data_IF_436340685599
#
_entry.id   IF_436340685599
#
_cell.length_a   1.000
_cell.length_b   1.000
_cell.length_c   1.000
_cell.angle_alpha   90.00
_cell.angle_beta   90.00
_cell.angle_gamma   90.00
#
_symmetry.space_group_name_H-M   'P 1'
#
loop_
_entity.id
_entity.type
_entity.pdbx_description
1 polymer ?
#
# COMPACT_ATOMS: atom_id res chain seq x y z
N UNK A 1 -7.26 6.29 16.28
CA UNK A 1 -7.01 5.77 14.79
C UNK A 1 -7.50 4.97 14.15
N UNK A 2 -7.39 3.94 15.17
CA UNK A 2 -7.80 2.25 14.66
C UNK A 2 -9.41 2.78 14.11
N UNK A 3 -10.11 3.53 14.38
CA UNK A 3 -11.58 3.49 13.63
C UNK A 3 -11.14 4.05 12.61
N UNK A 4 -10.20 4.66 11.92
CA UNK A 4 -9.80 4.99 10.66
C UNK A 4 -9.60 4.16 9.61
N UNK A 5 -8.41 3.20 9.92
CA UNK A 5 -8.07 2.05 8.92
C UNK A 5 -8.81 0.87 9.21
N UNK A 6 -10.45 0.81 9.97
CA UNK A 6 -11.49 0.14 9.68
C UNK A 6 -12.46 0.97 8.63
N UNK A 7 -12.66 1.89 9.07
CA UNK A 7 -13.51 2.14 7.98
C UNK A 7 -13.08 2.28 7.05
N UNK A 8 -11.57 2.57 5.75
CA UNK A 8 -11.43 2.20 4.47
C UNK A 8 -11.56 0.78 4.44
N UNK A 9 -11.14 -0.25 5.40
CA UNK A 9 -11.35 -1.36 4.84
C UNK A 9 -12.69 -1.86 4.61
N UNK A 10 -13.55 -1.35 5.44
CA UNK A 10 -15.23 -1.59 5.59
C UNK A 10 -15.70 -0.65 4.40
N UNK A 11 -15.32 0.23 4.38
CA UNK A 11 -16.27 1.37 2.96
C UNK A 11 -15.35 0.82 2.11
N UNK A 12 -14.22 1.22 1.80
CA UNK A 12 -14.08 -0.02 0.35
C UNK A 12 -14.08 -1.30 0.16
N UNK A 13 -13.99 -2.01 0.86
CA UNK A 13 -15.13 -3.69 0.62
C UNK A 13 -16.94 -3.19 0.04
N UNK A 14 -17.50 -2.56 0.52
CA UNK A 14 -19.10 -2.33 0.72
C UNK A 14 -18.95 -1.13 -1.06
N UNK A 15 -18.20 -0.63 -1.17
CA UNK A 15 -17.94 0.00 -2.52
C UNK A 15 -17.77 -0.69 -4.00
N UNK A 16 -16.99 -1.29 -3.52
CA UNK A 16 -16.70 -2.57 -4.79
C UNK A 16 -17.64 -3.43 -5.06
N UNK A 17 -18.09 -4.22 -3.90
CA UNK A 17 -19.01 -4.91 -3.80
C UNK A 17 -20.23 -3.97 -4.40
N UNK A 18 -20.89 -3.02 -3.84
CA UNK A 18 -21.96 -2.06 -4.60
C UNK A 18 -21.50 -1.79 -5.72
N UNK A 19 -20.83 -1.31 -6.36
CA UNK A 19 -20.52 -0.92 -7.58
C UNK A 19 -20.17 -2.38 -8.69
N UNK A 20 -20.13 -3.31 -8.12
CA UNK A 20 -19.12 -4.91 -8.52
C UNK A 20 -17.77 -4.17 -9.71
N UNK A 21 -17.46 -3.27 -8.91
CA UNK A 21 -16.09 -3.15 -9.39
C UNK A 21 -16.03 -2.00 -10.74
N UNK A 22 -17.64 -1.42 -11.19
CA UNK A 22 -17.38 -0.21 -12.07
C UNK A 22 -17.86 0.90 -11.96
N UNK A 23 -16.38 1.44 -12.44
CA UNK A 23 -15.60 1.21 -13.33
C UNK A 23 -14.17 1.30 -12.68
N UNK A 24 -13.59 0.07 -12.39
CA UNK A 24 -12.69 0.28 -11.25
C UNK A 24 -12.50 0.45 -10.30
N UNK A 25 -13.32 0.19 -9.14
CA UNK A 25 -13.62 1.39 -7.73
C UNK A 25 -12.35 0.28 -7.23
N UNK A 26 -11.87 -0.79 -6.87
CA UNK A 26 -10.53 -1.55 -6.28
C UNK A 26 -9.70 -0.89 -6.28
N UNK A 27 -9.58 -0.14 -8.09
CA UNK A 27 -8.30 0.49 -8.21
C UNK A 27 -8.16 1.44 -7.42
N UNK A 28 -9.57 2.43 -6.95
CA UNK A 28 -9.43 3.48 -6.78
C UNK A 28 -9.29 3.70 -5.26
N UNK A 29 -9.92 2.76 -4.63
CA UNK A 29 -9.63 2.00 -3.46
C UNK A 29 -8.18 2.08 -2.64
N UNK A 30 -7.98 1.16 -3.67
CA UNK A 30 -6.38 0.62 -3.63
C UNK A 30 -5.35 1.79 -3.60
N UNK A 31 -5.53 2.82 -4.13
CA UNK A 31 -4.60 4.09 -4.45
C UNK A 31 -4.92 4.98 -3.34
N UNK A 32 -6.32 4.82 -2.43
CA UNK A 32 -6.44 5.86 -1.22
C UNK A 32 -6.15 5.10 -0.29
N UNK A 33 -5.70 3.54 -0.18
CA UNK A 33 -5.48 3.21 1.00
C UNK A 33 -4.03 3.15 0.64
N UNK A 34 -2.92 3.18 -0.55
CA UNK A 34 -1.29 3.47 -0.30
C UNK A 34 -1.25 4.82 0.17
N UNK A 35 -1.75 5.99 -0.01
CA UNK A 35 -1.62 7.12 0.14
C UNK A 35 -1.56 7.08 1.22
N UNK A 36 -2.54 6.41 2.32
CA UNK A 36 -3.09 6.94 3.40
C UNK A 36 -2.30 5.95 4.50
N UNK A 37 -1.68 5.50 3.78
CA UNK A 37 -0.57 4.46 4.62
C UNK A 37 0.16 4.74 5.69
N UNK A 38 0.78 5.48 5.58
CA UNK A 38 1.69 6.41 6.23
C UNK A 38 1.19 7.22 7.42
N UNK A 39 0.17 8.04 7.13
CA UNK A 39 -1.17 8.59 7.90
C UNK A 39 -1.24 7.47 9.54
N UNK A 40 -2.18 6.60 8.78
CA UNK A 40 -2.26 5.39 9.27
C UNK A 40 -1.31 4.85 10.56
N UNK A 41 0.06 4.39 9.95
CA UNK A 41 0.74 4.27 10.75
C UNK A 41 1.06 5.19 11.83
N UNK A 42 1.46 6.83 11.50
CA UNK A 42 1.63 7.92 12.52
C UNK A 42 0.84 8.01 13.26
N UNK A 43 -0.16 7.91 13.05
CA UNK A 43 -1.54 8.00 14.38
C UNK A 43 -1.51 7.06 14.63
N UNK A 44 -0.90 5.68 14.72
CA UNK A 44 -1.20 4.16 15.15
C UNK A 44 -2.56 3.60 15.05
N UNK A 45 -3.21 4.02 13.52
CA UNK A 45 -4.11 3.41 13.15
C UNK A 45 -4.28 1.79 12.22
N UNK A 46 -2.86 1.34 12.51
CA UNK A 46 -2.64 0.47 11.60
C UNK A 46 -2.93 -1.08 12.42
N UNK A 47 -3.67 -2.28 12.50
CA UNK A 47 -3.79 -3.22 12.87
C UNK A 47 -2.36 -4.40 13.09
N UNK A 48 -1.62 -4.24 11.39
CA UNK A 48 -0.14 -4.71 11.11
C UNK A 48 0.45 -3.74 10.70
N UNK A 49 1.91 -4.36 11.10
CA UNK A 49 2.97 -3.29 10.36
C UNK A 49 2.68 -3.00 9.12
N UNK A 50 2.04 -3.51 8.38
CA UNK A 50 2.38 -3.80 6.66
C UNK A 50 -0.01 -3.63 5.57
N UNK A 51 -0.22 -2.88 6.85
CA UNK A 51 -1.71 -2.69 6.70
C UNK A 51 -1.99 -2.42 5.06
N UNK A 52 -1.72 -1.38 4.67
CA UNK A 52 -1.71 -1.00 3.49
C UNK A 52 -1.42 -1.92 2.31
N UNK A 53 -0.68 -2.38 2.52
CA UNK A 53 -0.56 -3.76 1.58
C UNK A 53 -1.13 -4.57 0.98
N UNK A 54 -1.98 -4.92 2.72
CA UNK A 54 -3.40 -5.88 2.52
C UNK A 54 -4.09 -5.58 2.28
N UNK A 55 -4.60 -4.32 2.38
CA UNK A 55 -6.12 -3.36 1.74
C UNK A 55 -5.92 -3.55 0.27
N UNK A 56 -4.35 -3.37 -0.29
CA UNK A 56 -4.24 -3.62 -2.01
C UNK A 56 -4.73 -4.73 -2.30
N UNK A 57 -3.81 -5.41 -1.73
CA UNK A 57 -4.39 -6.90 -2.28
C UNK A 57 -5.87 -7.35 -1.70
N UNK A 58 -5.92 -7.22 -0.67
CA UNK A 58 -8.08 -7.46 -0.80
C UNK A 58 -9.04 -6.71 -1.92
N UNK A 59 -8.85 -5.42 -1.94
CA UNK A 59 -9.59 -4.42 -2.92
C UNK A 59 -9.36 -4.93 -4.08
N UNK A 60 -8.47 -5.54 -4.45
CA UNK A 60 -7.92 -5.55 -6.37
C UNK A 60 -7.83 -7.08 -6.18
N UNK A 61 -8.04 -7.69 -5.55
CA UNK A 61 -8.71 -9.78 -5.65
C UNK A 61 -10.02 -9.46 -5.16
N UNK A 62 -11.14 -8.59 -4.34
CA UNK A 62 -12.36 -8.11 -4.87
C UNK A 62 -12.78 -8.05 -6.13
N UNK A 63 -11.86 -6.67 -6.92
CA UNK A 63 -12.61 -6.50 -8.02
C UNK A 63 -12.00 -7.14 -8.72
N UNK A 64 -10.79 -8.23 -8.97
CA UNK A 64 -11.11 -9.32 -9.74
C UNK A 64 -11.91 -10.30 -9.69
N UNK A 65 -12.66 -10.51 -8.51
CA UNK A 65 -13.83 -11.91 -8.44
C UNK A 65 -14.93 -10.72 -9.25
N UNK A 66 -14.96 -9.55 -9.31
CA UNK A 66 -16.39 -8.89 -10.19
C UNK A 66 -16.18 -8.93 -11.43
N UNK A 67 -14.86 -8.56 -11.91
CA UNK A 67 -14.67 -8.00 -13.28
C UNK A 67 -13.48 -9.23 -13.91
N UNK A 68 -12.89 -9.85 -13.27
CA UNK A 68 -12.10 -11.04 -13.80
C UNK A 68 -10.62 -10.04 -14.10
N UNK A 69 -10.03 -10.97 -14.83
CA UNK A 69 -8.50 -10.78 -14.69
C UNK A 69 -8.28 -11.14 -16.60
N UNK A 70 -7.18 -10.67 -16.99
CA UNK A 70 -6.50 -11.19 -18.28
C UNK A 70 -5.95 -12.56 -18.03
N UNK A 71 -6.16 -13.27 -18.96
CA UNK A 71 -5.76 -15.24 -18.84
C UNK A 71 -4.10 -14.77 -19.49
N UNK A 72 -3.80 -13.25 -20.86
CA UNK A 72 -2.65 -13.07 -21.19
C UNK A 72 -1.66 -12.58 -19.72
N UNK A 73 -1.81 -12.29 -18.39
CA UNK A 73 -1.23 -12.28 -17.25
C UNK A 73 -0.30 -13.18 -17.03
N UNK A 74 -0.20 -14.68 -17.64
CA UNK A 74 0.57 -15.46 -17.35
C UNK A 74 1.82 -15.17 -16.12
N UNK A 75 2.51 -14.43 -17.06
CA UNK A 75 4.04 -13.76 -16.77
C UNK A 75 3.93 -13.64 -14.88
N UNK A 76 2.73 -12.53 -14.99
CA UNK A 76 2.61 -12.15 -13.77
C UNK A 76 2.54 -13.54 -12.85
N UNK A 77 1.58 -14.83 -12.57
CA UNK A 77 1.33 -15.56 -12.11
C UNK A 77 2.79 -16.19 -12.50
N UNK A 78 3.34 -16.29 -13.53
CA UNK A 78 4.97 -17.71 -12.93
C UNK A 78 5.47 -16.76 -12.05
N UNK A 79 5.27 -15.01 -11.70
CA UNK A 79 6.47 -14.45 -10.87
C UNK A 79 5.94 -14.84 -9.39
N UNK A 80 4.51 -14.65 -9.55
CA UNK A 80 4.00 -15.20 -7.79
C UNK A 80 4.04 -16.89 -7.79
N UNK A 81 4.23 -17.94 -8.63
CA UNK A 81 4.43 -18.72 -8.38
C UNK A 81 6.26 -18.90 -7.82
N UNK A 82 7.09 -18.59 -8.61
CA UNK A 82 8.73 -18.28 -8.45
C UNK A 82 8.92 -17.72 -7.07
N UNK A 83 7.64 -16.88 -6.33
CA UNK A 83 7.89 -16.66 -5.01
C UNK A 83 8.09 -17.54 -4.33
N UNK A 84 7.05 -18.81 -4.40
CA UNK A 84 6.99 -19.76 -3.49
C UNK A 84 8.28 -20.56 -3.48
N UNK A 85 9.26 -21.09 -4.04
CA UNK A 85 10.68 -21.51 -3.64
C UNK A 85 11.13 -20.42 -2.33
N UNK A 86 11.25 -18.97 -2.95
CA UNK A 86 11.82 -18.38 -1.51
C UNK A 86 11.67 -18.39 -0.50
N UNK A 87 10.22 -18.78 -0.39
CA UNK A 87 9.74 -18.92 0.85
C UNK A 87 9.64 -20.15 1.91
N UNK A 88 10.26 -21.39 0.71
CA UNK A 88 10.48 -22.77 1.21
C UNK A 88 12.25 -22.24 1.37
N UNK A 89 13.12 -21.83 1.19
CA UNK A 89 14.55 -21.35 0.75
C UNK A 89 14.51 -20.64 2.54
N UNK A 90 13.66 -19.61 2.49
CA UNK A 90 13.62 -18.78 3.67
C UNK A 90 13.41 -19.37 5.31
N UNK A 91 12.72 -20.35 5.23
CA UNK A 91 12.69 -21.21 6.12
C UNK A 91 13.73 -22.03 6.41
N UNK A 92 14.07 -22.50 5.71
CA UNK A 92 15.92 -22.93 6.04
C UNK A 92 17.01 -21.68 6.33
N UNK A 93 17.08 -21.59 6.01
CA UNK A 93 18.58 -20.48 6.10
C UNK A 93 18.15 -19.26 6.92
N UNK A 94 17.52 -19.38 7.34
CA UNK A 94 17.12 -17.85 8.49
C UNK A 94 17.78 -18.73 9.82
N UNK A 95 18.38 -17.68 10.65
CA UNK A 95 18.60 -18.24 12.25
C UNK A 95 17.82 -18.33 12.89
N UNK A 96 17.93 -19.18 13.80
CA UNK A 96 16.98 -19.63 14.73
C UNK A 96 16.61 -18.65 15.80
N UNK A 97 17.34 -17.65 16.18
CA UNK A 97 17.29 -16.20 16.86
C UNK A 97 16.15 -15.36 16.14
N UNK A 98 16.05 -15.09 14.95
CA UNK A 98 14.99 -14.47 14.14
C UNK A 98 13.47 -14.95 14.42
N UNK A 99 12.57 -14.09 14.54
CA UNK A 99 11.32 -14.82 14.22
C UNK A 99 10.65 -14.89 12.93
N UNK A 100 11.25 -15.69 12.38
CA UNK A 100 11.37 -16.05 10.74
C UNK A 100 9.99 -16.21 10.32
N UNK A 101 9.15 -16.19 11.24
CA UNK A 101 7.86 -15.99 10.41
C UNK A 101 7.31 -14.49 10.18
N UNK A 102 7.87 -13.74 10.83
CA UNK A 102 7.98 -12.55 10.79
C UNK A 102 8.54 -11.65 9.78
N UNK A 103 9.92 -11.94 9.28
CA UNK A 103 10.88 -11.72 8.33
C UNK A 103 10.04 -12.25 7.10
N UNK A 104 9.31 -13.36 7.27
CA UNK A 104 9.30 -13.88 5.71
C UNK A 104 8.30 -13.03 5.29
N UNK A 105 7.19 -13.08 6.25
CA UNK A 105 5.92 -11.93 5.94
C UNK A 105 6.33 -10.73 5.53
N UNK A 106 7.27 -10.25 6.24
CA UNK A 106 7.51 -9.00 5.84
C UNK A 106 8.11 -8.43 4.53
N UNK A 107 9.20 -9.54 4.17
CA UNK A 107 10.26 -9.54 2.70
C UNK A 107 9.35 -9.79 1.41
N UNK A 108 7.83 -10.74 1.64
CA UNK A 108 7.21 -11.17 0.61
C UNK A 108 5.87 -10.53 -0.06
N UNK A 109 5.50 -9.72 1.48
CA UNK A 109 4.70 -9.02 1.38
C UNK A 109 4.19 -8.07 -0.06
N UNK A 110 5.75 -7.63 0.07
CA UNK A 110 6.12 -6.80 -1.48
C UNK A 110 5.31 -7.09 -2.88
N UNK A 111 6.39 -7.95 -2.94
CA UNK A 111 6.47 -8.88 -4.37
C UNK A 111 5.36 -9.71 -4.36
N UNK A 112 4.78 -10.01 -3.61
CA UNK A 112 2.82 -10.31 -3.38
C UNK A 112 2.24 -9.37 -4.04
N UNK A 113 2.01 -8.23 -3.24
CA UNK A 113 1.40 -6.99 -3.68
C UNK A 113 1.38 -6.75 -4.99
N UNK A 114 2.75 -6.57 -5.42
CA UNK A 114 3.19 -6.06 -6.67
C UNK A 114 3.03 -6.85 -8.05
N UNK A 115 3.19 -8.48 -7.71
CA UNK A 115 2.32 -9.52 -8.44
C UNK A 115 0.55 -9.55 -8.89
N UNK A 116 -0.21 -9.35 -7.90
CA UNK A 116 -1.17 -9.01 -7.96
C UNK A 116 -1.93 -7.93 -8.24
N UNK A 117 -0.98 -6.84 -7.71
CA UNK A 117 -1.49 -5.40 -8.56
C UNK A 117 -1.28 -5.41 -10.39
N UNK A 118 -0.18 -6.21 -10.95
CA UNK A 118 0.64 -6.29 -11.83
C UNK A 118 -0.83 -7.30 -12.68
N UNK A 119 -1.56 -8.14 -12.24
CA UNK A 119 -2.84 -8.99 -12.95
C UNK A 119 -3.67 -8.50 -12.74
N UNK A 120 -4.23 -7.23 -11.70
CA UNK A 120 -5.14 -6.68 -11.51
C UNK A 120 -5.19 -5.47 -12.98
N UNK A 121 -4.48 -5.09 -13.16
CA UNK A 121 -3.94 -3.99 -13.93
C UNK A 121 -3.48 -3.99 -15.64
N UNK A 122 -3.00 -5.38 -15.20
CA UNK A 122 -2.73 -6.09 -17.20
C UNK A 122 -3.68 -5.90 -17.93
N UNK A 123 -3.72 -4.73 -19.26
CA UNK A 123 -4.68 -4.68 -20.02
C UNK A 123 -6.09 -4.35 -19.57
N UNK A 124 -5.52 -3.92 -18.53
CA UNK A 124 -7.23 -3.03 -18.40
C UNK A 124 -7.06 -1.54 -18.98
N UNK A 125 -8.24 -1.22 -19.64
CA UNK A 125 -8.33 0.27 -20.56
C UNK A 125 -9.39 1.12 -19.42
N UNK A 126 -8.88 1.99 -18.64
CA UNK A 126 -9.05 3.46 -18.05
C UNK A 126 -9.66 4.48 -18.78
N UNK A 127 -10.96 5.17 -18.69
CA UNK A 127 -10.80 6.21 -19.32
C UNK A 127 -10.25 7.18 -18.37
N UNK A 128 -9.87 8.50 -19.09
CA UNK A 128 -9.21 9.72 -18.61
C UNK A 128 -9.75 10.14 -17.63
N UNK A 129 -10.91 9.91 -17.24
CA UNK A 129 -12.06 10.76 -16.08
C UNK A 129 -11.87 9.68 -15.33
N UNK A 130 -11.95 8.50 -15.49
CA UNK A 130 -11.71 7.42 -14.31
C UNK A 130 -9.89 7.50 -13.97
N UNK A 131 -8.99 7.68 -14.48
CA UNK A 131 -7.66 8.18 -13.87
C UNK A 131 -7.71 8.95 -13.15
N UNK A 132 -8.33 10.86 -13.38
CA UNK A 132 -8.32 11.60 -12.58
C UNK A 132 -9.27 11.17 -11.47
N UNK A 133 -10.27 10.52 -11.37
CA UNK A 133 -10.56 9.64 -9.77
C UNK A 133 -9.88 9.33 -9.22
N UNK A 134 -9.00 8.29 -9.82
CA UNK A 134 -7.97 7.50 -9.00
C UNK A 134 -6.63 8.76 -8.41
N UNK A 135 -6.23 9.44 -8.94
CA UNK A 135 -5.66 10.50 -9.18
C UNK A 135 -5.73 11.79 -7.87
N UNK A 136 -7.19 11.84 -7.76
CA UNK A 136 -8.11 12.73 -6.96
C UNK A 136 -7.76 12.16 -5.41
N UNK A 137 -8.13 10.56 -5.76
CA UNK A 137 -8.34 9.14 -4.16
C UNK A 137 -7.28 9.79 -3.97
N UNK A 138 -6.24 9.50 -4.26
CA UNK A 138 -4.42 9.13 -3.74
C UNK A 138 -3.75 10.54 -3.47
N UNK A 139 -4.58 11.44 -4.06
CA UNK A 139 -3.82 13.14 -3.19
C UNK A 139 -4.51 13.57 -2.34
N UNK A 140 -5.74 12.87 -1.93
CA UNK A 140 -6.76 13.48 -0.84
C UNK A 140 -5.78 12.78 0.63
N UNK A 141 -5.02 11.68 1.40
CA UNK A 141 -4.95 11.28 2.22
C UNK A 141 -3.22 12.21 2.13
N UNK A 142 -2.49 12.53 1.30
CA UNK A 142 -1.67 13.24 0.91
C UNK A 142 -1.61 14.57 1.47
N UNK A 143 -2.59 15.11 1.11
CA UNK A 143 -2.59 16.81 2.20
C UNK A 143 -2.93 16.87 2.94
N UNK A 144 -3.61 15.94 3.70
CA UNK A 144 -3.67 15.38 4.86
C UNK A 144 -2.15 15.04 5.87
N UNK A 145 -1.56 14.45 4.95
CA UNK A 145 0.12 14.03 5.34
C UNK A 145 0.26 15.35 5.47
N UNK A 146 0.77 15.97 4.38
CA UNK A 146 1.37 17.64 4.35
C UNK A 146 1.74 18.57 5.71
N UNK A 147 -0.56 19.08 5.52
CA UNK A 147 -0.81 19.20 6.65
C UNK A 147 0.12 18.73 7.71
N UNK A 148 0.17 17.73 8.27
CA UNK A 148 0.09 17.10 9.81
C UNK A 148 1.72 17.57 9.72
N UNK A 149 2.71 16.88 8.52
CA UNK A 149 4.06 17.55 8.51
C UNK A 149 3.90 18.72 8.96
N UNK A 150 3.22 19.66 8.56
CA UNK A 150 3.56 21.07 8.59
C UNK A 150 3.30 21.56 9.70
N UNK A 151 2.22 21.10 10.54
CA UNK A 151 2.43 21.42 12.01
C UNK A 151 2.83 20.51 12.93
N UNK A 152 3.37 19.77 12.51
CA UNK A 152 3.91 18.68 13.66
C UNK A 152 5.64 18.61 13.67
N UNK A 153 6.16 19.06 12.37
CA UNK A 153 7.28 18.66 11.84
C UNK A 153 8.11 19.27 12.97
N UNK A 154 9.48 19.09 13.57
CA UNK A 154 10.25 20.48 14.31
C UNK A 154 11.05 21.36 13.43
N UNK A 155 11.10 22.73 12.96
CA UNK A 155 11.79 23.24 12.40
C UNK A 155 12.94 22.47 11.60
N UNK A 156 13.14 22.38 10.58
CA UNK A 156 14.59 21.36 10.20
C UNK A 156 16.08 22.31 10.21
N UNK A 157 16.12 23.52 11.00
CA UNK A 157 17.15 24.14 11.13
C UNK A 157 17.92 23.63 12.49
N UNK A 158 16.45 23.46 13.62
CA UNK A 158 17.07 22.75 14.82
C UNK A 158 17.48 21.39 14.71
N UNK A 159 17.19 20.09 13.69
CA UNK A 159 16.85 18.85 14.10
C UNK A 159 18.10 18.64 12.51
N UNK A 160 18.34 19.17 11.67
CA UNK A 160 19.27 18.91 10.86
C UNK A 160 20.87 19.12 11.34
N UNK A 161 21.25 18.10 12.08
CA UNK A 161 22.99 18.21 12.38
C UNK A 161 23.55 17.03 11.55
N UNK A 162 23.20 17.11 10.13
CA UNK A 162 23.78 16.06 9.18
C UNK A 162 23.40 15.67 8.09
N UNK A 163 23.72 14.89 7.02
CA UNK A 163 23.17 14.38 5.71
C UNK A 163 22.36 13.36 5.78
N UNK A 164 22.27 12.36 6.83
CA UNK A 164 21.26 11.28 7.07
C UNK A 164 19.66 12.06 7.22
N UNK A 165 19.22 10.96 6.79
CA UNK A 165 17.74 10.76 7.12
C UNK A 165 17.12 10.48 8.17
N UNK A 166 16.60 11.44 8.72
CA UNK A 166 15.88 11.87 10.06
C UNK A 166 14.42 11.35 10.29
N UNK A 167 14.14 11.01 11.45
CA UNK A 167 12.90 11.01 12.09
C UNK A 167 12.20 11.69 12.76
N UNK A 168 12.85 12.73 13.14
CA UNK A 168 12.09 14.09 13.78
C UNK A 168 11.32 14.38 12.70
N UNK A 169 12.31 15.07 11.34
CA UNK A 169 11.78 15.52 10.39
C UNK A 169 10.58 14.95 9.35
N UNK A 170 10.13 13.73 9.90
CA UNK A 170 9.79 13.03 9.12
C UNK A 170 7.86 12.46 9.73
N UNK A 171 7.86 13.55 11.01
CA UNK A 171 6.58 13.08 11.93
C UNK A 171 6.89 11.68 12.59
N UNK A 172 7.80 11.53 13.11
CA UNK A 172 8.44 10.46 13.76
C UNK A 172 8.26 9.04 13.18
N UNK A 173 8.60 8.76 11.61
CA UNK A 173 8.04 7.39 11.24
C UNK A 173 9.47 7.39 9.99
N UNK A 174 9.75 6.06 9.17
CA UNK A 174 10.88 6.18 8.40
C UNK A 174 10.74 6.96 7.25
N UNK A 175 11.83 7.93 7.57
CA UNK A 175 11.97 9.16 6.81
C UNK A 175 11.83 8.42 4.75
N UNK A 176 12.32 8.07 4.73
CA UNK A 176 12.71 7.34 3.33
C UNK A 176 11.09 6.91 2.66
N UNK A 177 9.99 6.35 3.59
CA UNK A 177 9.13 5.91 3.27
C UNK A 177 7.62 7.39 3.12
N UNK A 178 8.23 8.41 3.82
CA UNK A 178 7.65 9.57 3.59
C UNK A 178 7.64 10.49 2.13
N UNK A 179 8.96 9.89 2.16
CA UNK A 179 9.65 10.91 1.36
C UNK A 179 9.39 10.71 -0.01
N UNK A 180 9.06 8.79 0.12
CA UNK A 180 8.42 8.09 -1.51
C UNK A 180 7.26 8.43 -1.79
N UNK A 181 6.28 8.59 -0.79
CA UNK A 181 5.12 8.63 -1.31
C UNK A 181 4.58 9.90 -1.00
N UNK A 182 5.76 10.83 -0.79
CA UNK A 182 5.40 12.72 -1.40
C UNK A 182 5.95 12.54 -2.76
N UNK A 183 6.84 12.22 -2.99
CA UNK A 183 7.28 12.27 -4.48
C UNK A 183 6.38 11.63 -5.36
N UNK A 184 5.67 10.66 -4.94
CA UNK A 184 4.85 10.09 -6.16
C UNK A 184 3.18 10.98 -6.25
N UNK A 185 2.98 11.75 -5.52
CA UNK A 185 2.05 12.80 -5.42
C UNK A 185 2.45 14.33 -6.17
#
# INVERSE_FOLDING_TARGET
STGYGTAILVFGIYFIIQSKNKPAEALLMAAYAVSAEIMLRMTGGTFVNEYGKYLVMLFLFLGMLFTGFSRNALVYWLFLFFLVPSVVLSTVTLDITTDVKKAIVFNISGPVCLGISAIYCYKRELTFQRLLGIITAFSLPLLCLVTYLYFYAPNIQDVVTGTQSNFETSGGFGPNQVATILGLG
#
